data_IF_599092036775
#
_entry.id   IF_599092036775
#
_cell.length_a   1.000
_cell.length_b   1.000
_cell.length_c   1.000
_cell.angle_alpha   90.00
_cell.angle_beta   90.00
_cell.angle_gamma   90.00
#
_symmetry.space_group_name_H-M   'P 1'
#
loop_
_entity.id
_entity.type
_entity.pdbx_description
1 polymer ?
#
# COMPACT_ATOMS: atom_id res chain seq x y z
N UNK A 1 0.23 -13.94 4.29
CA UNK A 1 0.24 -12.70 5.65
C UNK A 1 -0.73 -11.89 4.43
N UNK A 2 -1.80 -10.95 4.87
CA UNK A 2 -2.82 -10.41 4.00
C UNK A 2 -3.18 -9.11 5.08
N UNK A 3 -2.86 -7.50 4.44
CA UNK A 3 -3.75 -6.77 4.64
C UNK A 3 -4.74 -6.91 4.48
N UNK A 4 -5.97 -6.02 5.57
CA UNK A 4 -7.18 -5.84 5.65
C UNK A 4 -7.44 -4.68 5.04
N UNK A 5 -8.65 -4.61 4.27
CA UNK A 5 -9.13 -3.58 3.49
C UNK A 5 -9.41 -2.58 4.42
N UNK A 6 -9.44 -1.41 4.61
CA UNK A 6 -9.75 -0.33 5.61
C UNK A 6 -9.77 1.00 4.87
N UNK A 7 -11.31 1.23 5.34
CA UNK A 7 -11.35 3.01 4.84
C UNK A 7 -10.55 4.01 5.75
N UNK A 8 -10.01 4.97 5.13
CA UNK A 8 -8.96 6.02 5.48
C UNK A 8 -9.33 7.73 5.41
N UNK A 9 -9.56 8.46 6.32
CA UNK A 9 -9.64 9.81 5.96
C UNK A 9 -8.36 10.58 6.29
N UNK A 10 -8.31 11.19 5.26
CA UNK A 10 -6.83 11.93 5.32
C UNK A 10 -7.14 13.20 6.16
N UNK A 11 -5.97 12.91 7.25
CA UNK A 11 -5.78 13.84 8.43
C UNK A 11 -5.10 15.14 8.37
N UNK A 12 -3.99 14.91 7.38
CA UNK A 12 -2.99 16.27 7.53
C UNK A 12 -2.58 16.25 6.00
N UNK A 13 -2.48 17.38 6.26
CA UNK A 13 -2.15 18.14 4.48
C UNK A 13 -1.20 17.80 3.42
N UNK A 14 -0.56 17.21 4.32
CA UNK A 14 1.18 16.87 3.56
C UNK A 14 0.79 14.95 3.51
N UNK A 15 -0.34 14.47 3.22
CA UNK A 15 -0.16 13.60 3.08
C UNK A 15 -0.14 12.88 1.74
N UNK A 16 0.96 11.66 1.51
CA UNK A 16 0.26 10.82 0.10
C UNK A 16 0.30 9.55 0.32
N UNK A 17 -0.08 8.87 -1.17
CA UNK A 17 -1.39 7.73 -1.46
C UNK A 17 -0.04 6.85 -0.57
N UNK A 18 1.12 6.91 -1.15
CA UNK A 18 2.33 5.99 -0.67
C UNK A 18 2.45 5.84 0.78
N UNK A 19 2.65 6.79 1.70
CA UNK A 19 2.65 7.24 2.79
C UNK A 19 1.40 6.82 3.73
N UNK A 20 0.06 6.80 2.95
CA UNK A 20 -0.79 6.29 3.97
C UNK A 20 -0.85 4.52 3.43
N UNK A 21 -0.53 4.19 2.61
CA UNK A 21 -0.22 2.85 2.37
C UNK A 21 0.44 2.46 3.05
N UNK A 22 1.72 2.35 2.79
CA UNK A 22 3.28 2.59 3.69
C UNK A 22 2.59 2.28 5.30
N UNK A 23 2.03 3.45 5.84
CA UNK A 23 1.07 3.42 7.37
C UNK A 23 0.44 2.36 7.65
N UNK A 24 -0.67 1.66 6.72
CA UNK A 24 -1.56 1.14 7.10
C UNK A 24 -0.54 -0.15 6.90
N UNK A 25 0.02 -0.87 5.83
CA UNK A 25 0.50 -2.02 5.92
C UNK A 25 1.38 -2.21 7.07
N UNK A 26 2.51 -1.32 7.65
CA UNK A 26 3.34 -1.11 8.74
C UNK A 26 2.13 -1.68 9.90
N UNK A 27 1.19 -1.00 10.08
CA UNK A 27 0.39 -1.20 11.12
C UNK A 27 -0.34 -2.61 11.59
N UNK A 28 -0.39 -3.30 10.13
CA UNK A 28 -0.56 -4.71 10.04
C UNK A 28 0.43 -5.47 10.26
N UNK A 29 1.78 -5.64 9.58
CA UNK A 29 2.28 -6.77 9.27
C UNK A 29 3.65 -6.40 10.20
N UNK A 30 3.89 -5.31 10.79
CA UNK A 30 4.85 -4.64 12.00
C UNK A 30 6.27 -5.05 11.56
N UNK A 31 6.66 -5.19 10.35
CA UNK A 31 7.89 -5.11 9.54
C UNK A 31 7.91 -4.50 8.73
N UNK A 32 9.21 -3.47 8.23
CA UNK A 32 9.31 -2.68 7.96
C UNK A 32 9.88 -3.30 6.69
N UNK A 33 10.99 -4.06 6.45
CA UNK A 33 11.70 -4.90 5.25
C UNK A 33 10.34 -5.27 4.28
N UNK A 34 9.17 -6.25 5.10
CA UNK A 34 8.61 -6.68 4.25
C UNK A 34 7.41 -6.03 4.15
N UNK A 35 7.05 -4.46 4.65
CA UNK A 35 6.58 -3.45 3.77
C UNK A 35 6.72 -2.68 2.98
N UNK A 36 8.40 -2.39 3.05
CA UNK A 36 9.31 -2.27 2.01
C UNK A 36 9.73 -2.87 0.50
N UNK A 37 9.25 -4.12 0.83
CA UNK A 37 8.54 -5.22 -0.27
C UNK A 37 7.65 -5.61 -1.17
N UNK A 38 6.41 -4.84 -0.57
CA UNK A 38 5.02 -4.96 -1.14
C UNK A 38 5.64 -4.51 -2.47
N UNK A 39 4.94 -5.00 -3.64
CA UNK A 39 5.14 -5.04 -5.23
C UNK A 39 3.25 -5.11 -5.56
N UNK A 40 2.66 -3.83 -5.87
CA UNK A 40 1.33 -3.80 -6.92
C UNK A 40 0.38 -3.35 -5.42
N UNK A 41 0.59 -3.05 -4.24
CA UNK A 41 -0.26 -2.83 -3.14
C UNK A 41 -0.73 -1.52 -3.52
N UNK A 42 0.04 -0.50 -3.58
CA UNK A 42 -0.04 1.27 -4.29
C UNK A 42 -1.39 1.13 -5.52
N UNK A 43 -0.73 0.39 -6.63
CA UNK A 43 -1.45 0.36 -7.83
C UNK A 43 -2.96 -0.07 -7.51
N UNK A 44 -2.93 -1.60 -6.50
CA UNK A 44 -4.19 -1.87 -6.28
C UNK A 44 -4.88 -0.86 -5.71
N UNK A 45 -4.23 -0.13 -4.34
CA UNK A 45 -4.91 1.30 -3.94
C UNK A 45 -5.50 2.03 -5.05
N UNK A 46 -5.05 2.38 -5.99
CA UNK A 46 -4.88 3.62 -7.03
C UNK A 46 -6.38 2.76 -7.93
N UNK A 47 -6.29 1.80 -8.30
CA UNK A 47 -7.18 1.17 -8.96
C UNK A 47 -8.65 0.80 -7.99
N UNK A 48 -8.75 0.74 -6.56
CA UNK A 48 -9.89 1.15 -6.33
C UNK A 48 -10.45 2.37 -5.88
N UNK A 49 -9.10 3.61 -6.07
CA UNK A 49 -9.72 4.74 -5.83
C UNK A 49 -9.12 5.85 -7.03
N UNK A 50 -9.53 5.53 -8.16
CA UNK A 50 -9.32 6.15 -9.59
C UNK A 50 -9.07 7.57 -9.55
N UNK A 51 -10.26 8.32 -8.99
CA UNK A 51 -10.58 9.76 -8.57
C UNK A 51 -9.08 10.15 -8.05
N UNK A 52 -8.30 9.56 -7.01
CA UNK A 52 -7.27 10.10 -6.79
C UNK A 52 -5.81 10.42 -7.83
N UNK A 53 -6.20 10.16 -9.17
CA UNK A 53 -5.44 10.34 -9.80
C UNK A 53 -5.22 11.84 -10.32
N UNK A 54 -6.42 12.59 -10.29
CA UNK A 54 -6.60 14.18 -10.57
C UNK A 54 -5.99 14.62 -9.29
N UNK A 55 -5.26 14.52 -8.14
CA UNK A 55 -4.51 15.43 -7.07
C UNK A 55 -3.45 15.09 -7.42
N UNK A 56 -2.53 16.16 -6.93
CA UNK A 56 -1.17 15.86 -6.64
C UNK A 56 -0.69 15.19 -5.87
N UNK A 57 0.87 15.12 -5.41
CA UNK A 57 1.56 14.28 -4.74
C UNK A 57 0.61 14.07 -3.39
N UNK A 58 0.26 15.24 -3.36
CA UNK A 58 -0.15 15.74 -1.77
C UNK A 58 -1.71 15.81 -2.16
N UNK A 59 -2.30 14.91 -1.21
CA UNK A 59 -3.97 14.55 -0.62
C UNK A 59 -4.47 15.67 -0.22
N UNK A 60 -5.55 16.08 -0.25
CA UNK A 60 -6.17 17.06 0.08
C UNK A 60 -7.34 16.51 1.29
N UNK A 61 -6.98 16.79 2.07
CA UNK A 61 -7.09 16.62 4.05
C UNK A 61 -9.17 16.56 4.07
N UNK A 62 -9.43 15.74 4.28
CA UNK A 62 -10.66 15.18 4.63
C UNK A 62 -11.13 14.08 3.33
N UNK A 63 -10.16 14.02 2.36
CA UNK A 63 -10.65 13.00 1.25
C UNK A 63 -10.57 11.17 2.03
N UNK A 64 -11.75 10.40 1.60
CA UNK A 64 -11.73 9.54 2.03
C UNK A 64 -10.79 8.53 0.99
N UNK A 65 -9.98 7.42 1.23
CA UNK A 65 -9.35 6.58 0.55
C UNK A 65 -10.03 5.59 1.11
N UNK A 66 -9.95 4.55 0.19
CA UNK A 66 -10.45 2.94 -0.06
C UNK A 66 -8.83 1.99 0.31
N UNK A 67 -8.35 1.34 1.20
CA UNK A 67 -7.60 0.71 1.05
C UNK A 67 -7.57 -0.63 1.03
N UNK A 68 -7.87 -1.45 0.14
CA UNK A 68 -8.03 -2.71 -0.80
C UNK A 68 -7.57 -3.76 0.43
N UNK A 69 -8.27 -4.93 0.16
CA UNK A 69 -7.55 -5.99 0.83
C UNK A 69 -6.34 -6.34 0.15
N UNK A 70 -5.10 -6.75 0.70
CA UNK A 70 -4.05 -7.15 0.16
C UNK A 70 -3.72 -8.61 0.13
N UNK A 71 -3.91 -9.45 -0.43
CA UNK A 71 -2.39 -10.93 0.01
C UNK A 71 -1.81 -10.32 -0.31
N UNK A 72 -0.43 -10.93 0.54
CA UNK A 72 1.12 -10.74 0.16
C UNK A 72 1.60 -12.09 -1.09
N UNK A 73 1.70 -11.80 -2.04
CA UNK A 73 2.33 -13.01 -2.95
C UNK A 73 3.81 -12.85 -2.48
N UNK A 74 3.62 -13.69 -1.71
CA UNK A 74 5.50 -13.84 -1.42
C UNK A 74 5.48 -14.86 -2.37
N UNK A 75 6.87 -15.07 -3.61
CA UNK A 75 6.87 -15.88 -4.64
C UNK A 75 7.94 -16.79 -3.36
N UNK A 76 7.46 -17.78 -2.76
CA UNK A 76 8.71 -18.82 -2.32
C UNK A 76 9.60 -18.55 -3.38
N UNK A 77 10.71 -17.66 -2.86
CA UNK A 77 12.25 -17.50 -3.36
C UNK A 77 13.11 -18.86 -3.55
N UNK A 78 12.25 -19.28 -4.91
CA UNK A 78 12.88 -20.54 -5.25
C UNK A 78 14.31 -19.58 -6.06
N UNK A 79 15.22 -19.81 -4.88
CA UNK A 79 16.43 -19.57 -4.77
C UNK A 79 17.02 -20.82 -5.89
N UNK A 80 17.02 -20.60 -7.11
CA UNK A 80 17.48 -21.37 -8.90
C UNK A 80 19.15 -20.49 -8.44
N UNK A 81 19.57 -21.74 -8.15
CA UNK A 81 20.97 -21.70 -7.99
C UNK A 81 21.50 -21.37 -9.79
N UNK A 82 22.22 -20.59 -9.82
CA UNK A 82 22.45 -20.28 -11.45
C UNK A 82 24.10 -21.51 -12.05
N UNK A 83 23.87 -22.48 -11.13
CA UNK A 83 25.24 -23.47 -10.93
C UNK A 83 25.00 -24.70 -10.68
N UNK A 84 23.79 -25.33 -10.38
CA UNK A 84 22.93 -26.40 -10.86
C UNK A 84 22.90 -26.83 -12.02
#
# INVERSE_FOLDING_TARGET
MKIPAKHVVVELEDMSLDLICFHHAMAVLGDRIQVGALKGYLEATLEANPEIAKYGVFLPRGLKVILPEFVLNNPKSMVKRLWD
#
